data_IF_390834090399
#
_entry.id   IF_390834090399
#
_cell.length_a   1.000
_cell.length_b   1.000
_cell.length_c   1.000
_cell.angle_alpha   90.00
_cell.angle_beta   90.00
_cell.angle_gamma   90.00
#
_symmetry.space_group_name_H-M   'P 1'
#
loop_
_entity.id
_entity.type
_entity.pdbx_description
1 polymer ?
#
# COMPACT_ATOMS: atom_id res chain seq x y z
N UNK A 1 -41.59 32.07 19.85
CA UNK A 1 -40.94 31.28 18.94
C UNK A 1 -40.37 29.98 19.96
N UNK A 2 -41.35 28.61 19.74
CA UNK A 2 -40.80 27.56 19.96
C UNK A 2 -39.23 27.42 19.58
N UNK A 3 -37.90 26.93 20.56
CA UNK A 3 -36.50 26.49 19.76
C UNK A 3 -36.55 25.28 19.38
N UNK A 4 -35.55 25.63 18.14
CA UNK A 4 -35.44 24.66 17.11
C UNK A 4 -35.22 23.47 17.79
N UNK A 5 -35.64 22.02 17.67
CA UNK A 5 -35.02 21.41 17.41
C UNK A 5 -33.95 20.82 16.77
N UNK A 6 -32.28 20.98 17.73
CA UNK A 6 -31.19 20.44 16.67
C UNK A 6 -31.56 19.51 16.81
N UNK A 7 -31.28 18.55 15.83
CA UNK A 7 -31.72 17.31 15.56
C UNK A 7 -30.58 16.21 16.26
N UNK A 8 -30.75 15.19 16.93
CA UNK A 8 -30.20 14.80 17.76
C UNK A 8 -29.33 14.01 16.64
N UNK A 9 -27.72 13.83 17.14
CA UNK A 9 -26.65 12.71 16.27
C UNK A 9 -27.60 11.24 15.77
N UNK A 10 -27.68 10.75 14.58
CA UNK A 10 -27.88 10.09 14.29
C UNK A 10 -27.04 8.72 14.72
N UNK A 11 -27.90 8.03 15.61
CA UNK A 11 -27.14 6.78 16.65
C UNK A 11 -26.35 6.19 15.55
N UNK A 12 -24.77 6.11 16.35
CA UNK A 12 -23.76 5.54 15.35
C UNK A 12 -24.17 4.05 15.12
N UNK A 13 -24.12 3.86 13.53
CA UNK A 13 -24.74 2.64 13.12
C UNK A 13 -24.12 1.56 13.67
N UNK A 14 -24.67 0.32 13.74
CA UNK A 14 -23.96 -1.01 14.54
C UNK A 14 -22.57 -1.35 14.38
N UNK A 15 -21.69 -1.08 12.51
CA UNK A 15 -20.42 -1.77 12.56
C UNK A 15 -19.95 -0.28 13.12
N UNK A 16 -19.99 1.22 13.15
CA UNK A 16 -19.32 1.97 13.62
C UNK A 16 -19.39 2.00 15.59
N UNK A 17 -19.69 1.23 16.38
CA UNK A 17 -19.68 0.94 17.26
C UNK A 17 -18.39 0.02 17.82
N UNK A 18 -17.97 -0.79 16.45
CA UNK A 18 -16.65 -2.11 17.34
C UNK A 18 -15.63 -1.19 15.87
N UNK A 19 -15.62 0.05 15.73
CA UNK A 19 -14.56 -0.03 15.04
C UNK A 19 -14.22 1.61 14.70
N UNK A 20 -13.00 1.49 15.33
CA UNK A 20 -12.28 3.28 15.37
C UNK A 20 -11.81 3.45 14.14
N UNK A 21 -13.12 3.70 13.08
CA UNK A 21 -13.12 4.70 11.54
C UNK A 21 -13.18 5.92 11.66
N UNK A 22 -11.72 6.41 11.46
CA UNK A 22 -11.44 8.09 11.51
C UNK A 22 -12.22 8.51 10.16
N UNK A 23 -13.46 8.94 9.45
CA UNK A 23 -14.20 9.43 7.99
C UNK A 23 -12.88 10.60 8.24
N UNK A 24 -12.02 10.73 7.84
CA UNK A 24 -11.28 12.09 7.61
C UNK A 24 -11.93 13.19 6.18
N UNK A 25 -11.94 14.11 6.71
CA UNK A 25 -12.47 15.11 5.25
C UNK A 25 -10.75 15.29 4.74
N UNK A 26 -9.61 15.00 5.38
CA UNK A 26 -8.85 15.63 5.18
C UNK A 26 -7.71 13.78 5.75
N UNK A 27 -6.89 13.18 4.62
CA UNK A 27 -6.24 11.97 5.00
C UNK A 27 -4.75 12.39 4.82
N UNK A 28 -4.03 13.52 4.81
CA UNK A 28 -2.57 14.44 4.75
C UNK A 28 -2.64 14.95 6.16
N UNK A 29 -3.19 14.66 6.99
CA UNK A 29 -2.96 15.77 8.25
C UNK A 29 -2.22 15.26 8.90
N UNK A 30 -1.70 14.15 9.31
CA UNK A 30 -1.15 13.60 10.17
C UNK A 30 0.02 13.61 10.07
N UNK A 31 1.07 13.40 11.31
CA UNK A 31 2.01 13.93 11.17
C UNK A 31 3.39 12.58 11.26
N UNK A 32 4.37 12.84 10.38
CA UNK A 32 5.01 11.35 10.34
C UNK A 32 6.00 11.70 12.08
N UNK A 33 5.50 10.59 12.84
CA UNK A 33 6.39 10.59 14.12
C UNK A 33 7.39 9.51 14.13
N UNK A 34 7.68 8.86 13.49
CA UNK A 34 9.29 7.97 12.80
C UNK A 34 9.03 8.65 11.63
N UNK A 35 10.09 8.87 11.02
CA UNK A 35 10.52 9.86 9.80
C UNK A 35 12.22 9.46 9.02
N UNK A 36 12.68 8.26 8.67
CA UNK A 36 13.99 8.02 8.29
C UNK A 36 14.25 8.57 6.74
N UNK A 37 14.01 9.73 6.63
CA UNK A 37 14.20 10.69 5.64
C UNK A 37 15.51 10.53 4.68
N UNK A 38 16.74 10.46 5.69
CA UNK A 38 18.04 10.03 4.94
C UNK A 38 18.38 8.77 4.64
N UNK A 39 17.24 7.92 4.66
CA UNK A 39 17.93 6.83 3.74
C UNK A 39 17.27 6.15 2.57
N UNK A 40 16.02 7.07 2.46
CA UNK A 40 15.68 6.93 0.75
C UNK A 40 16.51 7.80 -0.06
N UNK A 41 17.20 9.10 0.12
CA UNK A 41 18.30 9.96 -0.04
C UNK A 41 19.79 9.41 -0.07
N UNK A 42 20.01 8.18 0.57
CA UNK A 42 21.15 7.27 0.93
C UNK A 42 21.76 7.20 -0.10
N UNK A 43 22.51 7.77 -1.09
CA UNK A 43 22.79 7.78 -2.29
C UNK A 43 22.69 8.78 -3.58
N UNK A 44 24.19 9.12 -3.97
CA UNK A 44 23.04 10.19 -4.99
C UNK A 44 22.59 9.68 -6.30
N UNK A 45 21.39 9.09 -6.55
CA UNK A 45 21.01 8.76 -7.61
C UNK A 45 19.40 7.91 -8.17
N UNK A 46 18.64 8.05 -8.94
CA UNK A 46 16.83 7.90 -9.11
C UNK A 46 17.22 6.25 -8.83
N UNK A 47 16.25 6.14 -7.94
CA UNK A 47 15.57 5.29 -7.60
C UNK A 47 15.00 4.34 -8.43
N UNK A 48 14.63 3.19 -9.26
CA UNK A 48 13.77 2.51 -9.70
C UNK A 48 12.54 2.61 -8.98
N UNK A 49 12.79 1.76 -8.09
CA UNK A 49 11.52 1.24 -7.07
C UNK A 49 11.50 1.66 -6.00
N UNK A 50 10.79 2.73 -5.05
CA UNK A 50 10.28 2.64 -3.71
C UNK A 50 9.50 1.54 -3.61
N UNK A 51 9.34 1.22 -2.56
CA UNK A 51 8.71 -0.05 -1.86
C UNK A 51 7.80 0.15 -0.47
N UNK A 52 6.37 0.64 -0.45
CA UNK A 52 5.79 0.83 0.67
C UNK A 52 4.49 -0.49 1.20
N UNK A 53 5.52 -1.03 2.63
CA UNK A 53 4.68 -2.18 2.97
C UNK A 53 4.26 -1.75 4.35
N UNK A 54 2.27 -2.23 3.97
CA UNK A 54 1.76 -1.55 4.81
C UNK A 54 2.14 -2.65 5.95
N UNK A 55 2.27 -2.35 7.05
CA UNK A 55 2.71 -3.04 8.27
C UNK A 55 1.59 -3.07 9.60
N UNK A 56 1.54 -3.79 10.26
CA UNK A 56 0.95 -3.03 11.67
C UNK A 56 1.88 -3.21 13.07
N UNK A 57 2.09 -2.23 14.36
CA UNK A 57 2.89 -2.17 14.86
C UNK A 57 3.71 -3.79 15.62
N UNK A 58 2.73 -4.45 15.71
CA UNK A 58 2.81 -5.53 16.03
C UNK A 58 3.37 -7.31 15.13
N UNK A 59 3.29 -6.37 14.00
CA UNK A 59 3.44 -7.54 12.99
C UNK A 59 5.62 -7.53 12.74
N UNK A 60 5.70 -7.21 14.16
CA UNK A 60 7.42 -7.55 13.68
C UNK A 60 8.10 -9.18 12.98
N UNK A 61 7.38 -9.76 13.59
CA UNK A 61 7.93 -11.04 12.68
C UNK A 61 7.82 -11.53 11.05
N UNK A 62 6.81 -10.63 10.63
CA UNK A 62 6.55 -10.44 9.01
C UNK A 62 7.53 -9.43 8.65
N UNK A 63 8.01 -8.17 9.36
CA UNK A 63 8.50 -7.32 9.33
C UNK A 63 10.32 -7.86 9.41
N UNK A 64 10.46 -9.03 9.79
CA UNK A 64 12.32 -9.44 10.04
C UNK A 64 12.00 -10.38 8.60
N UNK A 65 10.91 -11.42 8.17
CA UNK A 65 11.26 -11.97 7.30
C UNK A 65 11.18 -11.61 5.93
N UNK A 66 10.46 -10.03 5.84
CA UNK A 66 11.09 -9.39 4.94
C UNK A 66 12.09 -8.88 4.48
N UNK A 67 13.08 -8.32 6.08
CA UNK A 67 14.24 -7.85 6.17
C UNK A 67 15.33 -9.30 5.73
N UNK A 68 14.60 -10.61 6.01
CA UNK A 68 16.04 -11.29 5.72
C UNK A 68 15.56 -12.21 3.88
N UNK A 69 14.16 -11.83 3.31
CA UNK A 69 14.46 -12.31 2.08
C UNK A 69 14.10 -11.31 1.29
N UNK A 70 13.07 -10.56 0.74
CA UNK A 70 13.32 -9.88 -0.45
C UNK A 70 14.09 -8.29 -0.35
N UNK A 71 14.24 -7.78 0.92
CA UNK A 71 14.83 -6.41 1.20
C UNK A 71 16.32 -7.22 1.33
N UNK A 72 17.13 -7.79 1.90
CA UNK A 72 18.07 -8.69 1.41
C UNK A 72 18.36 -9.14 0.19
N UNK A 73 18.02 -9.94 -0.66
CA UNK A 73 17.95 -10.17 -1.84
C UNK A 73 17.75 -9.23 -2.58
N UNK A 74 17.60 -7.83 -2.42
CA UNK A 74 17.44 -6.78 -2.92
C UNK A 74 18.91 -6.13 -3.11
N UNK A 75 19.46 -6.13 -2.19
CA UNK A 75 20.83 -5.62 -1.20
C UNK A 75 21.92 -6.74 -1.91
N UNK A 76 21.42 -7.98 -2.26
CA UNK A 76 22.79 -9.27 -2.22
C UNK A 76 22.75 -9.22 -3.98
N UNK A 77 21.74 -8.74 -5.02
CA UNK A 77 21.59 -9.18 -6.13
C UNK A 77 21.94 -7.25 -6.72
N UNK A 78 22.24 -6.01 -5.47
CA UNK A 78 22.40 -4.63 -6.67
C UNK A 78 21.35 -4.14 -7.34
N UNK A 79 20.05 -4.66 -7.02
CA UNK A 79 18.92 -3.74 -7.67
C UNK A 79 18.55 -2.45 -7.18
N UNK A 80 17.90 -1.60 -8.12
CA UNK A 80 18.20 0.00 -7.75
C UNK A 80 16.68 0.01 -6.94
N UNK A 81 16.38 -0.10 -5.16
CA UNK A 81 15.10 -0.03 -4.69
C UNK A 81 15.22 0.26 -3.41
N UNK A 82 14.22 0.66 -2.89
CA UNK A 82 14.49 0.97 -1.29
C UNK A 82 12.68 0.24 -0.63
N UNK A 83 13.23 0.12 0.61
CA UNK A 83 11.63 -0.30 1.09
C UNK A 83 11.82 0.10 2.23
N UNK A 84 10.68 0.26 3.02
CA UNK A 84 10.13 0.84 3.76
C UNK A 84 8.99 0.11 4.30
N UNK A 85 8.41 0.15 5.73
CA UNK A 85 7.30 -0.24 6.37
C UNK A 85 6.53 0.77 6.66
N UNK A 86 4.99 0.85 6.36
CA UNK A 86 4.27 2.11 7.16
C UNK A 86 2.92 1.20 8.17
N UNK A 87 3.11 2.01 9.46
CA UNK A 87 2.74 1.71 10.56
C UNK A 87 2.06 2.75 10.89
N UNK A 88 0.95 3.09 11.73
CA UNK A 88 0.17 3.89 12.59
C UNK A 88 0.72 3.38 13.99
N UNK A 89 -0.19 4.09 15.04
CA UNK A 89 -0.10 3.78 16.29
C UNK A 89 -0.57 2.75 16.92
N UNK A 90 -0.37 2.47 17.88
CA UNK A 90 -0.96 1.03 18.57
C UNK A 90 -1.52 1.54 20.22
N UNK A 91 -2.68 1.16 20.27
CA UNK A 91 -3.33 1.10 21.81
C UNK A 91 -2.10 0.61 23.02
N UNK A 92 -1.65 -0.68 22.39
CA UNK A 92 -0.59 -1.50 23.12
C UNK A 92 0.46 -0.65 23.75
N UNK A 93 0.52 -0.77 24.59
CA UNK A 93 1.95 0.07 25.50
C UNK A 93 3.13 -0.39 24.58
N UNK A 94 3.50 -2.14 24.94
CA UNK A 94 4.34 -2.87 24.42
C UNK A 94 4.93 -2.91 22.80
N UNK A 95 3.50 -2.45 22.40
CA UNK A 95 3.59 -3.24 20.56
C UNK A 95 4.35 -1.25 20.38
N UNK A 96 3.63 0.14 20.99
CA UNK A 96 4.61 1.39 20.53
C UNK A 96 5.77 1.42 21.17
N UNK A 97 6.47 0.77 22.38
CA UNK A 97 7.63 0.51 22.74
C UNK A 97 8.84 -0.23 20.99
N UNK A 98 8.16 -1.57 21.66
CA UNK A 98 8.80 -2.85 20.60
C UNK A 98 9.03 -1.40 18.96
N UNK A 99 8.03 -1.05 18.30
CA UNK A 99 8.06 -0.61 17.29
C UNK A 99 9.26 0.75 16.82
N UNK A 100 9.26 1.20 18.57
CA UNK A 100 9.94 2.48 18.65
C UNK A 100 11.85 2.10 18.62
N UNK A 101 11.71 0.77 18.96
CA UNK A 101 13.30 0.50 19.48
C UNK A 101 13.36 -0.35 18.06
N UNK A 102 12.17 -1.09 17.26
CA UNK A 102 12.62 -1.52 16.14
C UNK A 102 12.99 -0.42 15.23
N UNK A 103 12.75 0.81 15.30
CA UNK A 103 12.90 1.94 14.10
C UNK A 103 13.81 2.65 14.10
N UNK A 104 14.56 2.34 15.21
CA UNK A 104 15.63 3.09 16.19
C UNK A 104 16.69 1.82 15.04
N UNK A 105 16.63 0.72 15.31
CA UNK A 105 17.62 -0.21 14.98
C UNK A 105 18.05 -0.27 13.33
N UNK A 106 16.63 -0.38 12.18
CA UNK A 106 16.54 -0.85 11.01
C UNK A 106 16.47 0.01 10.53
N UNK A 107 16.03 1.42 10.87
CA UNK A 107 15.75 2.76 10.62
C UNK A 107 15.13 2.76 8.66
N UNK A 108 14.48 1.35 8.84
CA UNK A 108 12.90 1.56 7.83
C UNK A 108 11.60 1.50 8.36
N UNK A 109 11.51 2.34 9.28
CA UNK A 109 10.10 2.20 9.41
C UNK A 109 9.51 3.62 9.59
N UNK A 110 8.34 3.46 9.09
CA UNK A 110 7.56 5.40 8.32
C UNK A 110 6.67 5.19 9.47
N UNK A 111 6.74 5.49 10.37
CA UNK A 111 5.39 5.51 11.93
C UNK A 111 4.82 7.47 11.58
N UNK A 112 3.41 6.67 11.34
CA UNK A 112 2.16 7.72 10.76
C UNK A 112 1.75 8.35 12.22
N UNK A 113 1.16 9.35 12.99
CA UNK A 113 0.57 9.47 13.85
C UNK A 113 -0.71 9.40 14.21
N UNK A 114 -2.04 8.23 13.03
CA UNK A 114 -2.78 8.14 13.17
C UNK A 114 -3.47 6.34 14.10
N UNK A 115 -4.48 5.99 14.59
CA UNK A 115 -4.61 4.86 15.15
C UNK A 115 -4.45 3.41 14.12
N UNK A 116 -3.35 2.60 13.90
CA UNK A 116 -3.33 1.75 12.98
C UNK A 116 -4.67 0.61 13.37
N UNK A 117 -5.45 0.06 12.30
CA UNK A 117 -6.22 -0.43 12.49
C UNK A 117 -7.09 -0.85 10.69
N UNK A 118 -7.47 -1.94 10.58
CA UNK A 118 -8.22 -2.06 9.06
C UNK A 118 -9.00 -1.30 8.42
N UNK A 119 -9.25 -0.51 8.93
CA UNK A 119 -10.57 0.49 8.24
C UNK A 119 -9.45 1.96 8.10
N UNK A 120 -8.10 2.36 8.61
CA UNK A 120 -7.66 3.54 8.21
C UNK A 120 -6.73 3.36 7.21
N UNK A 121 -6.50 2.15 6.37
CA UNK A 121 -5.85 1.46 5.57
C UNK A 121 -5.71 2.63 4.06
N UNK A 122 -6.73 3.09 4.16
CA UNK A 122 -6.62 4.65 3.55
C UNK A 122 -5.78 5.51 3.65
N UNK A 123 -5.32 5.88 4.74
CA UNK A 123 -4.68 6.90 5.57
C UNK A 123 -3.40 6.42 5.24
N UNK A 124 -2.76 5.75 5.06
CA UNK A 124 -1.51 4.46 5.05
C UNK A 124 -1.26 4.62 3.86
N UNK A 125 -2.26 4.42 2.72
CA UNK A 125 -1.85 4.85 1.15
C UNK A 125 -2.03 6.15 0.91
N UNK A 126 -2.77 7.62 1.53
CA UNK A 126 -2.60 8.40 1.41
C UNK A 126 -1.17 9.09 1.67
N UNK A 127 -1.26 8.84 3.05
CA UNK A 127 0.31 9.24 3.84
C UNK A 127 1.77 8.91 3.37
N UNK A 128 1.00 7.55 2.57
CA UNK A 128 2.64 6.73 1.46
C UNK A 128 2.59 7.76 0.39
N UNK A 129 1.83 8.04 -0.43
CA UNK A 129 1.84 9.55 -1.37
C UNK A 129 2.31 10.48 -1.05
N UNK A 130 1.69 11.20 -0.13
CA UNK A 130 2.53 12.35 0.93
C UNK A 130 4.10 12.13 0.66
N UNK A 131 4.54 11.12 1.37
CA UNK A 131 6.00 10.27 1.91
C UNK A 131 6.86 10.60 0.88
N UNK A 132 6.26 9.59 -0.39
CA UNK A 132 7.25 9.39 -1.36
C UNK A 132 7.28 10.70 -2.15
N UNK A 133 6.39 11.61 -2.00
CA UNK A 133 6.83 13.02 -2.87
C UNK A 133 7.33 14.06 -2.26
N UNK A 134 7.27 13.81 -0.66
CA UNK A 134 8.22 15.05 0.02
C UNK A 134 9.82 14.28 0.49
N UNK A 135 9.88 13.46 0.47
CA UNK A 135 11.23 12.84 1.55
C UNK A 135 11.58 11.41 0.50
N UNK A 136 11.35 11.05 -0.64
CA UNK A 136 11.69 10.25 -1.68
C UNK A 136 11.09 10.57 -3.35
N UNK A 137 11.90 11.49 -3.72
CA UNK A 137 11.11 11.85 -4.94
C UNK A 137 12.15 11.56 -6.37
N UNK A 138 13.11 10.99 -5.50
CA UNK A 138 13.98 10.48 -6.56
C UNK A 138 13.57 9.47 -7.38
N UNK A 139 12.48 7.97 -6.63
CA UNK A 139 11.95 7.01 -7.24
C UNK A 139 11.11 7.68 -8.18
N UNK A 140 11.36 6.79 -9.40
CA UNK A 140 10.50 6.59 -10.38
C UNK A 140 8.91 5.98 -10.59
N UNK A 141 9.22 4.95 -9.60
CA UNK A 141 7.94 3.88 -9.19
C UNK A 141 7.66 3.79 -7.59
N UNK A 142 6.48 3.68 -7.31
CA UNK A 142 6.06 3.18 -5.82
C UNK A 142 5.33 2.04 -5.97
N UNK A 143 5.63 1.04 -4.94
CA UNK A 143 4.82 -0.24 -5.25
C UNK A 143 4.30 -0.25 -3.60
N UNK A 144 3.10 -0.34 -3.68
CA UNK A 144 2.22 -0.39 -2.76
C UNK A 144 1.90 -2.01 -1.84
N UNK A 145 1.97 -2.54 -0.95
CA UNK A 145 1.76 -3.81 -0.83
C UNK A 145 1.63 -4.12 0.35
N UNK A 146 1.58 -5.45 0.78
CA UNK A 146 0.69 -6.25 2.31
C UNK A 146 2.32 -6.24 2.94
N UNK A 147 2.12 -6.83 4.23
CA UNK A 147 3.16 -7.63 5.10
C UNK A 147 3.01 -9.01 4.93
N UNK A 148 2.32 -9.33 4.19
CA UNK A 148 2.07 -10.82 3.86
C UNK A 148 2.41 -11.25 2.54
N UNK A 149 2.71 -10.55 2.22
CA UNK A 149 3.01 -10.78 0.82
C UNK A 149 4.52 -10.95 -0.08
N UNK A 150 4.91 -11.73 -0.70
CA UNK A 150 6.70 -11.83 -1.48
C UNK A 150 6.52 -11.86 -2.96
N UNK A 151 7.29 -10.95 -3.31
CA UNK A 151 7.64 -10.58 -4.82
C UNK A 151 8.80 -10.63 -5.28
N UNK A 152 9.02 -11.59 -5.95
CA UNK A 152 10.71 -11.67 -7.12
C UNK A 152 10.67 -9.66 -7.21
N UNK A 153 11.57 -9.31 -6.47
CA UNK A 153 11.51 -7.77 -6.19
C UNK A 153 13.00 -7.64 -7.04
N UNK A 154 13.60 -8.90 -8.02
CA UNK A 154 14.83 -8.73 -8.60
C UNK A 154 14.23 -8.25 -10.10
N UNK A 155 13.36 -9.21 -10.27
CA UNK A 155 13.08 -9.70 -11.91
C UNK A 155 12.20 -8.40 -11.92
N UNK A 156 11.20 -7.52 -10.74
CA UNK A 156 10.59 -6.68 -10.62
C UNK A 156 10.90 -5.00 -11.26
N UNK A 157 12.23 -5.07 -10.54
CA UNK A 157 13.15 -3.86 -10.56
C UNK A 157 13.75 -3.64 -11.67
N UNK A 158 14.49 -5.01 -12.60
CA UNK A 158 14.52 -5.21 -13.71
C UNK A 158 13.70 -4.78 -14.83
N UNK A 159 12.56 -5.34 -14.65
CA UNK A 159 11.39 -5.58 -16.04
C UNK A 159 10.77 -3.58 -15.72
N UNK A 160 10.86 -3.31 -14.52
CA UNK A 160 10.91 -1.69 -14.35
C UNK A 160 12.13 -0.43 -14.75
N UNK A 161 13.11 -0.98 -14.68
CA UNK A 161 14.34 -0.43 -15.47
C UNK A 161 14.40 -0.45 -16.66
N UNK A 162 13.71 -1.46 -17.30
CA UNK A 162 13.83 -1.60 -18.91
C UNK A 162 12.50 -1.11 -19.87
N UNK A 163 11.78 -0.50 -18.88
CA UNK A 163 10.27 -0.02 -19.45
C UNK A 163 10.79 1.61 -20.19
N UNK A 164 10.48 1.78 -21.07
CA UNK A 164 10.31 2.69 -21.78
C UNK A 164 9.92 3.77 -21.05
N UNK A 165 10.61 5.27 -21.25
CA UNK A 165 10.33 6.72 -20.38
C UNK A 165 8.97 7.18 -20.56
N UNK A 166 8.65 7.24 -22.53
CA UNK A 166 7.33 7.37 -22.63
C UNK A 166 6.06 6.70 -21.92
N UNK A 167 6.22 5.46 -21.56
CA UNK A 167 5.10 4.42 -20.74
C UNK A 167 4.85 4.89 -19.80
N UNK A 168 6.05 5.92 -18.79
CA UNK A 168 5.91 6.07 -17.25
C UNK A 168 4.63 7.02 -16.91
N UNK A 169 4.37 8.08 -17.81
CA UNK A 169 3.84 8.83 -17.37
C UNK A 169 2.23 8.69 -16.47
N UNK A 170 1.51 7.51 -16.93
CA UNK A 170 0.34 6.86 -16.86
C UNK A 170 0.27 5.31 -15.97
N UNK A 171 1.57 5.04 -15.70
CA UNK A 171 1.76 3.52 -15.77
C UNK A 171 1.30 3.26 -14.29
N UNK A 172 0.48 1.79 -13.72
CA UNK A 172 -0.07 1.22 -13.37
C UNK A 172 0.02 -0.05 -13.42
N UNK A 173 0.89 -1.03 -12.48
CA UNK A 173 0.68 -2.28 -12.59
C UNK A 173 0.43 -3.16 -11.36
N UNK A 174 -0.82 -3.94 -11.85
CA UNK A 174 -1.58 -4.89 -10.21
C UNK A 174 -2.84 -5.88 -10.77
N UNK A 175 -2.80 -6.55 -9.71
CA UNK A 175 -4.16 -7.38 -10.27
C UNK A 175 -5.33 -6.90 -10.26
N UNK A 176 -5.77 -6.74 -11.73
CA UNK A 176 -6.55 -5.73 -12.07
C UNK A 176 -8.78 -6.37 -11.87
N UNK A 177 -9.04 -5.85 -10.76
CA UNK A 177 -10.30 -6.20 -10.43
C UNK A 177 -11.64 -5.78 -11.23
N UNK A 178 -12.29 -6.37 -11.62
CA UNK A 178 -13.26 -5.81 -12.18
C UNK A 178 -14.80 -6.15 -11.76
N UNK A 179 -16.02 -5.82 -11.70
CA UNK A 179 -17.38 -6.07 -11.76
C UNK A 179 -17.67 -6.58 -10.33
N UNK A 180 -17.10 -6.57 -8.66
CA UNK A 180 -17.27 -6.19 -7.77
C UNK A 180 -18.04 -5.39 -7.17
N UNK A 181 -19.12 -5.87 -6.15
CA UNK A 181 -19.99 -4.85 -5.54
C UNK A 181 -19.58 -4.66 -3.96
N UNK A 182 -20.41 -3.48 -3.44
CA UNK A 182 -20.52 -2.95 -2.22
C UNK A 182 -21.06 -4.01 -1.35
N UNK A 183 -20.24 -4.63 -0.40
CA UNK A 183 -21.02 -5.81 0.14
C UNK A 183 -22.60 -4.91 0.97
N UNK A 184 -23.54 -5.24 0.90
CA UNK A 184 -24.58 -4.66 1.84
C UNK A 184 -25.27 -5.43 3.44
N UNK A 185 -24.54 -6.70 3.27
CA UNK A 185 -24.40 -7.46 4.37
C UNK A 185 -24.05 -6.64 5.84
N UNK A 186 -24.56 -6.31 6.70
CA UNK A 186 -24.09 -5.48 7.89
C UNK A 186 -23.79 -5.89 8.44
N UNK A 187 -23.20 -7.52 9.10
CA UNK A 187 -23.05 -8.02 9.64
C UNK A 187 -21.14 -8.80 8.98
N UNK A 188 -21.14 -8.29 7.51
CA UNK A 188 -19.91 -8.43 6.57
C UNK A 188 -18.74 -7.71 7.36
N UNK A 189 -17.34 -7.90 7.49
CA UNK A 189 -16.29 -7.05 7.96
C UNK A 189 -16.17 -6.29 6.79
N UNK A 190 -16.74 -6.10 5.58
CA UNK A 190 -16.69 -5.34 4.03
C UNK A 190 -17.89 -4.65 3.84
N UNK A 191 -18.58 -4.68 4.85
CA UNK A 191 -20.14 -3.62 5.02
C UNK A 191 -20.13 -2.58 4.51
N UNK A 192 -20.64 -2.01 3.15
CA UNK A 192 -20.68 -0.38 2.92
C UNK A 192 -22.07 -0.28 2.88
N UNK A 193 -22.36 0.80 3.57
CA UNK A 193 -23.49 1.72 3.39
C UNK A 193 -24.00 1.92 1.90
N UNK A 194 -24.90 2.19 1.62
CA UNK A 194 -25.52 2.65 0.51
C UNK A 194 -25.68 4.55 0.14
N UNK A 195 -26.00 5.38 1.79
CA UNK A 195 -25.25 6.32 1.18
C UNK A 195 -24.11 6.68 1.37
N UNK A 196 -23.36 6.02 1.31
CA UNK A 196 -21.57 5.91 2.04
C UNK A 196 -21.07 5.54 0.47
N UNK A 197 -21.74 5.01 -0.34
CA UNK A 197 -21.34 4.45 -1.32
C UNK A 197 -22.64 3.99 -2.28
N UNK A 198 -22.98 4.82 -3.24
CA UNK A 198 -24.51 4.64 -3.69
C UNK A 198 -24.41 3.70 -5.17
N UNK A 199 -23.11 3.94 -5.65
CA UNK A 199 -22.92 2.79 -7.17
C UNK A 199 -23.08 1.08 -6.88
N UNK A 200 -23.68 0.70 -7.43
CA UNK A 200 -23.99 -0.85 -7.85
C UNK A 200 -22.85 -1.44 -8.00
N UNK A 201 -21.60 -1.09 -8.17
CA UNK A 201 -20.34 -1.89 -8.57
C UNK A 201 -18.85 -0.73 -8.17
N UNK A 202 -18.16 -1.20 -7.86
CA UNK A 202 -16.46 -0.97 -7.76
C UNK A 202 -16.29 -0.29 -9.21
N UNK A 203 -15.31 0.84 -9.15
CA UNK A 203 -14.55 0.92 -10.54
C UNK A 203 -13.56 0.09 -10.50
N UNK A 204 -13.19 0.02 -11.58
CA UNK A 204 -11.91 -1.69 -11.78
C UNK A 204 -11.01 -0.64 -10.70
N UNK A 205 -10.04 -1.83 -9.76
CA UNK A 205 -9.04 -1.10 -8.55
C UNK A 205 -8.11 -2.66 -8.86
N UNK A 206 -6.79 -2.01 -8.44
CA UNK A 206 -5.69 -2.91 -8.18
C UNK A 206 -6.10 -3.94 -7.03
N UNK A 207 -5.96 -5.24 -6.89
CA UNK A 207 -6.06 -5.68 -5.55
C UNK A 207 -5.02 -5.68 -4.92
N UNK A 208 -5.61 -5.40 -3.46
CA UNK A 208 -4.80 -5.09 -2.36
C UNK A 208 -3.11 -5.41 -2.10
N UNK A 209 -2.98 -6.42 -2.14
CA UNK A 209 -1.97 -7.54 -1.80
C UNK A 209 -0.58 -6.77 -2.54
N UNK A 210 -0.55 -6.08 -3.39
CA UNK A 210 0.31 -5.02 -4.38
C UNK A 210 -0.07 -4.75 -5.53
N UNK A 211 0.58 -3.57 -5.36
CA UNK A 211 0.47 -3.02 -7.08
C UNK A 211 1.66 -1.58 -7.26
N UNK A 212 2.29 -1.53 -8.72
CA UNK A 212 2.79 -0.42 -8.57
C UNK A 212 2.73 0.66 -9.07
N UNK A 213 2.69 2.00 -9.14
CA UNK A 213 2.34 3.02 -9.84
C UNK A 213 3.48 4.06 -9.92
N UNK A 214 3.94 4.44 -11.55
CA UNK A 214 4.94 5.57 -11.33
C UNK A 214 4.65 6.79 -10.79
N UNK A 215 5.75 7.33 -10.55
CA UNK A 215 5.99 8.83 -9.95
C UNK A 215 4.77 9.63 -10.25
N UNK A 216 4.86 9.99 -11.52
CA UNK A 216 3.58 10.80 -12.26
C UNK A 216 1.70 10.47 -11.72
N UNK A 217 2.01 9.13 -11.33
CA UNK A 217 0.51 8.51 -11.39
C UNK A 217 0.55 8.81 -9.72
N UNK A 218 1.13 8.65 -8.87
CA UNK A 218 1.22 8.74 -7.34
C UNK A 218 1.23 10.19 -7.03
N UNK A 219 1.94 10.90 -7.53
CA UNK A 219 1.55 12.67 -7.64
C UNK A 219 -0.06 12.86 -8.48
N UNK A 220 -0.53 12.34 -9.13
CA UNK A 220 -1.79 12.90 -10.13
C UNK A 220 -2.80 12.37 -8.63
N UNK A 221 -2.65 10.68 -7.92
CA UNK A 221 -3.37 9.77 -6.92
C UNK A 221 -3.46 10.91 -6.08
N UNK A 222 -2.09 11.50 -5.04
CA UNK A 222 -2.15 12.17 -3.84
C UNK A 222 -2.69 14.03 -4.22
N UNK A 223 -2.66 14.05 -5.33
CA UNK A 223 -3.22 15.57 -5.59
C UNK A 223 -4.92 14.99 -5.64
N UNK A 224 -5.75 14.23 -6.15
CA UNK A 224 -6.87 13.74 -6.50
C UNK A 224 -7.88 13.34 -5.36
N UNK A 225 -6.96 13.20 -4.62
CA UNK A 225 -6.82 12.03 -2.82
C UNK A 225 -7.60 13.55 -1.91
N UNK A 226 -6.98 14.80 -1.95
CA UNK A 226 -7.24 15.91 -1.68
C UNK A 226 -8.84 16.74 -2.15
N UNK A 227 -8.80 16.53 -3.29
CA UNK A 227 -10.10 16.97 -3.99
C UNK A 227 -11.45 15.65 -3.45
N UNK A 228 -10.88 14.40 -3.44
CA UNK A 228 -11.88 13.30 -3.17
C UNK A 228 -12.06 12.34 -2.38
N UNK A 229 -12.05 13.22 -0.67
CA UNK A 229 -11.07 11.89 0.08
C UNK A 229 -12.05 10.62 0.87
N UNK A 230 -11.37 10.20 1.13
CA UNK A 230 -11.76 8.15 1.51
C UNK A 230 -13.20 8.68 2.07
N UNK A 231 -14.17 8.18 1.52
CA UNK A 231 -15.39 7.43 2.41
C UNK A 231 -15.22 6.26 2.76
N UNK A 232 -14.68 5.27 2.65
CA UNK A 232 -14.73 3.83 2.60
C UNK A 232 -13.06 3.30 2.94
N UNK A 233 -12.82 2.50 3.97
CA UNK A 233 -12.17 2.10 4.68
C UNK A 233 -10.74 0.90 3.58
N UNK A 234 -10.90 0.61 2.33
CA UNK A 234 -10.61 0.00 1.23
C UNK A 234 -9.68 1.26 0.35
N UNK A 235 -8.33 0.68 0.97
CA UNK A 235 -7.00 1.51 0.32
C UNK A 235 -7.31 1.18 -1.11
N UNK A 236 -7.27 -0.43 -1.79
CA UNK A 236 -7.15 -0.67 -2.70
C UNK A 236 -8.93 -0.24 -4.11
N UNK A 237 -9.40 -0.40 -3.44
CA UNK A 237 -10.89 0.21 -4.36
C UNK A 237 -10.94 1.85 -4.18
N UNK A 238 -10.35 2.70 -3.02
CA UNK A 238 -10.12 3.72 -2.97
C UNK A 238 -8.92 4.09 -3.97
N UNK A 239 -8.33 3.62 -4.51
CA UNK A 239 -6.92 3.90 -5.10
C UNK A 239 -7.80 3.71 -6.84
N UNK A 240 -8.91 2.80 -6.90
CA UNK A 240 -9.64 2.71 -8.17
C UNK A 240 -10.69 3.60 -8.47
N UNK A 241 -10.92 4.58 -7.44
CA UNK A 241 -12.09 5.00 -7.22
C UNK A 241 -11.43 6.35 -8.04
N UNK A 242 -9.98 6.78 -7.35
CA UNK A 242 -9.47 7.66 -8.00
C UNK A 242 -8.81 7.72 -9.63
N UNK A 243 -8.07 6.71 -9.79
CA UNK A 243 -7.79 6.12 -11.36
C UNK A 243 -8.74 6.22 -11.83
N UNK A 244 -9.95 6.26 -11.85
CA UNK A 244 -11.35 6.18 -12.34
C UNK A 244 -11.83 7.54 -13.33
N UNK A 245 -11.56 8.59 -11.77
CA UNK A 245 -11.55 10.08 -11.84
C UNK A 245 -10.41 10.87 -12.75
N UNK A 246 -9.29 9.72 -12.79
CA UNK A 246 -8.41 10.04 -13.48
C UNK A 246 -8.21 9.72 -15.23
N UNK A 247 -9.07 9.22 -15.59
CA UNK A 247 -8.66 7.51 -16.74
C UNK A 247 -7.60 7.48 -16.72
N UNK A 248 -7.19 6.62 -15.85
CA UNK A 248 -6.04 5.81 -15.87
C UNK A 248 -6.42 4.37 -15.30
N UNK A 249 -5.81 3.16 -16.52
CA UNK A 249 -5.96 2.12 -16.64
C UNK A 249 -5.08 0.96 -16.08
N UNK A 250 -5.39 -0.02 -15.35
CA UNK A 250 -4.93 -0.45 -14.50
C UNK A 250 -4.17 -1.53 -15.60
N UNK A 251 -2.69 -1.72 -15.80
CA UNK A 251 -1.93 -2.88 -16.57
C UNK A 251 -2.23 -4.03 -16.06
N UNK A 252 -3.01 -5.39 -16.59
CA UNK A 252 -2.86 -6.30 -15.79
C UNK A 252 -1.69 -6.78 -15.50
N UNK A 253 -1.20 -7.14 -14.03
CA UNK A 253 0.12 -8.06 -13.95
C UNK A 253 0.36 -9.46 -14.43
N UNK A 254 -0.61 -9.97 -14.23
CA UNK A 254 -0.38 -11.41 -15.24
C UNK A 254 -0.12 -11.41 -16.47
N UNK A 255 -0.78 -10.58 -17.19
CA UNK A 255 -0.58 -10.29 -18.58
C UNK A 255 0.63 -9.85 -18.36
N UNK A 256 1.05 -8.60 -17.72
CA UNK A 256 2.17 -7.60 -18.13
C UNK A 256 3.33 -9.09 -18.02
N UNK A 257 3.20 -9.65 -16.75
CA UNK A 257 4.43 -10.68 -16.58
C UNK A 257 4.69 -11.72 -17.73
N UNK A 258 3.65 -12.42 -17.91
CA UNK A 258 2.88 -13.53 -19.13
C UNK A 258 4.12 -12.83 -20.09
N UNK A 259 3.96 -11.38 -20.80
CA UNK A 259 4.01 -11.12 -21.73
C UNK A 259 5.68 -11.24 -21.98
N UNK A 260 6.40 -10.71 -21.14
CA UNK A 260 7.86 -11.15 -20.70
C UNK A 260 9.06 -11.84 -20.23
N UNK A 261 7.85 -12.90 -19.15
CA UNK A 261 8.59 -13.72 -19.26
C UNK A 261 7.43 -15.46 -19.48
N UNK A 262 7.33 -15.80 -20.36
CA UNK A 262 6.41 -16.80 -21.03
C UNK A 262 6.65 -18.27 -20.49
N UNK A 263 7.49 -18.09 -20.04
CA UNK A 263 8.06 -19.31 -19.44
C UNK A 263 7.65 -19.56 -18.07
N UNK A 264 7.74 -18.57 -17.28
CA UNK A 264 7.04 -18.49 -15.64
C UNK A 264 5.72 -18.26 -15.69
N UNK A 265 4.92 -18.98 -14.26
CA UNK A 265 3.66 -18.82 -14.19
C UNK A 265 3.64 -17.11 -12.78
N UNK A 266 2.57 -16.84 -13.03
CA UNK A 266 1.97 -15.70 -11.73
C UNK A 266 2.76 -15.47 -10.33
N UNK A 267 2.69 -17.24 -9.66
CA UNK A 267 3.31 -17.70 -8.63
C UNK A 267 4.17 -18.10 -8.23
N UNK A 268 5.09 -17.67 -9.57
CA UNK A 268 6.50 -18.04 -9.75
C UNK A 268 7.30 -16.61 -9.10
N UNK A 269 6.34 -15.80 -8.58
CA UNK A 269 6.79 -14.13 -8.98
C UNK A 269 6.27 -13.52 -7.83
N UNK A 270 5.01 -13.46 -7.74
CA UNK A 270 4.22 -13.04 -6.67
C UNK A 270 2.72 -14.38 -6.04
N UNK A 271 3.34 -14.08 -4.50
CA UNK A 271 2.84 -14.63 -3.32
C UNK A 271 2.22 -14.20 -2.36
N UNK A 272 0.73 -14.40 -1.98
CA UNK A 272 -0.08 -13.66 -1.01
C UNK A 272 -0.49 -14.56 0.04
N UNK A 273 -0.61 -13.63 0.79
CA UNK A 273 -1.01 -14.16 2.47
C UNK A 273 -0.53 -15.49 2.88
N UNK A 274 0.96 -14.82 2.98
CA UNK A 274 2.07 -15.65 3.61
C UNK A 274 2.30 -15.55 4.99
N UNK A 275 2.53 -16.73 5.56
CA UNK A 275 3.02 -16.31 7.17
C UNK A 275 4.05 -16.22 7.14
N UNK A 276 5.09 -15.63 8.34
CA UNK A 276 6.19 -14.94 8.59
C UNK A 276 7.29 -16.21 8.00
N UNK A 277 7.44 -17.25 8.61
CA UNK A 277 7.79 -18.56 8.20
C UNK A 277 7.88 -18.95 6.98
N UNK A 278 6.45 -19.05 6.02
CA UNK A 278 6.19 -19.00 4.77
C UNK A 278 7.08 -18.46 3.58
N UNK A 279 7.47 -16.83 4.47
CA UNK A 279 7.81 -16.17 3.44
C UNK A 279 9.65 -16.58 2.87
N UNK A 280 10.44 -17.07 3.64
CA UNK A 280 11.81 -17.74 3.96
C UNK A 280 11.71 -18.66 3.15
N UNK A 281 10.61 -19.73 2.70
CA UNK A 281 11.06 -20.59 1.96
C UNK A 281 10.03 -20.13 0.53
N UNK A 282 9.12 -19.50 0.04
CA UNK A 282 9.08 -18.50 -1.16
C UNK A 282 9.78 -17.98 -1.51
N UNK A 283 10.82 -17.72 -1.05
CA UNK A 283 11.78 -16.54 -1.11
C UNK A 283 13.21 -17.84 -1.79
N UNK A 284 13.62 -18.69 -0.66
CA UNK A 284 14.12 -19.57 -1.52
C UNK A 284 13.95 -20.25 -2.78
N UNK A 285 12.70 -20.43 -3.22
CA UNK A 285 12.44 -20.37 -4.75
C UNK A 285 12.58 -19.53 -5.64
N UNK A 286 12.23 -18.19 -5.33
CA UNK A 286 13.15 -17.04 -6.10
C UNK A 286 14.48 -17.26 -6.76
N UNK A 287 15.19 -17.55 -5.34
CA UNK A 287 16.30 -16.93 -5.33
C UNK A 287 17.32 -18.15 -5.95
N UNK A 288 16.67 -19.22 -6.21
CA UNK A 288 16.96 -20.66 -7.41
C UNK A 288 16.84 -20.33 -8.68
N UNK A 289 15.85 -19.32 -9.33
CA UNK A 289 15.91 -18.90 -10.16
C UNK A 289 17.00 -17.46 -11.01
N UNK A 290 17.62 -16.95 -9.63
CA UNK A 290 18.27 -15.78 -10.80
C UNK A 290 19.75 -16.52 -10.33
N UNK A 291 19.81 -17.94 -9.83
CA UNK A 291 21.39 -18.35 -9.67
C UNK A 291 21.44 -18.95 -10.95
N UNK A 292 20.93 -19.90 -11.60
CA UNK A 292 20.83 -20.44 -13.06
C UNK A 292 20.99 -19.11 -14.27
#
# INVERSE_FOLDING_TARGET
MPPEHKPSPAPLRGWMKNVHWEPGAELDIYDFLINPVDKCNAGKGNITLLVLVKSAPGHTARRNAARQTYIGGAAKYNVSTRLFFIVGDSEAQDERENIQEEARRHRDILKVGFHDNYYNLTVKLVMGFKWALQFCNNSEFLMSMDDDVMVDIVTLVNDLDALPPNDHSQFVLGSRVVGFSPERNVNSKWYIPEDIYPGKKWPPFPFGHGYVMSHQVVEKLYLKSREYPARIPFDDVYCGILLDKLNIRIVDRSKWFKDRHPQKKEHDYFKIELLAQEMEEAWQKFERDFEK
#
